data_IF_377889184806
#
_entry.id   IF_377889184806
#
_cell.length_a   1.000
_cell.length_b   1.000
_cell.length_c   1.000
_cell.angle_alpha   90.00
_cell.angle_beta   90.00
_cell.angle_gamma   90.00
#
_symmetry.space_group_name_H-M   'P 1'
#
loop_
_entity.id
_entity.type
_entity.pdbx_description
1 polymer ?
#
# COMPACT_ATOMS: atom_id res chain seq x y z
N UNK A 1 44.93 -24.31 10.56
CA UNK A 1 44.75 -23.33 9.45
C UNK A 1 43.33 -23.25 9.87
N UNK A 2 42.26 -22.24 9.79
CA UNK A 2 41.26 -21.95 10.45
C UNK A 2 40.71 -20.94 9.05
N UNK A 3 40.43 -21.37 8.11
CA UNK A 3 39.66 -20.56 6.93
C UNK A 3 38.61 -19.42 7.57
N UNK A 4 39.10 -18.55 7.40
CA UNK A 4 38.20 -17.46 8.08
C UNK A 4 36.55 -17.00 6.93
N UNK A 5 35.44 -18.54 7.50
CA UNK A 5 34.22 -18.27 6.91
C UNK A 5 33.55 -16.96 7.02
N UNK A 6 33.78 -16.07 5.37
CA UNK A 6 32.64 -14.99 5.22
C UNK A 6 31.42 -15.37 5.79
N UNK A 7 30.63 -15.16 6.81
CA UNK A 7 29.23 -15.50 6.80
C UNK A 7 28.34 -15.00 5.80
N UNK A 8 27.67 -15.90 5.27
CA UNK A 8 26.48 -15.92 4.22
C UNK A 8 25.16 -15.22 4.65
N UNK A 9 24.54 -14.56 3.57
CA UNK A 9 23.62 -13.87 4.35
C UNK A 9 22.41 -14.55 4.99
N UNK A 10 22.31 -16.02 4.58
CA UNK A 10 21.28 -16.88 5.61
C UNK A 10 21.45 -17.06 7.15
N UNK A 11 22.43 -16.88 7.71
CA UNK A 11 23.07 -16.90 8.49
C UNK A 11 22.76 -15.49 9.49
N UNK A 12 22.31 -14.40 9.00
CA UNK A 12 21.91 -12.82 9.50
C UNK A 12 20.51 -13.33 9.90
N UNK A 13 20.25 -12.69 11.44
CA UNK A 13 18.51 -12.86 11.76
C UNK A 13 18.33 -11.52 10.56
N UNK A 14 16.84 -11.52 10.46
CA UNK A 14 16.29 -10.40 9.87
C UNK A 14 16.38 -9.47 10.85
N UNK A 15 16.60 -8.20 10.01
CA UNK A 15 17.05 -6.84 11.07
C UNK A 15 14.96 -6.52 11.02
N UNK A 16 14.51 -6.72 12.39
CA UNK A 16 13.59 -6.26 12.83
C UNK A 16 14.01 -4.50 12.26
N UNK A 17 12.33 -3.96 11.41
CA UNK A 17 12.33 -3.03 10.85
C UNK A 17 11.78 -2.14 12.02
N UNK A 18 12.57 -2.35 12.94
CA UNK A 18 11.81 -0.59 13.95
C UNK A 18 12.12 0.46 12.93
N UNK A 19 10.95 0.62 12.28
CA UNK A 19 9.96 1.86 11.88
C UNK A 19 9.18 2.42 13.25
N UNK A 20 10.69 2.87 13.52
CA UNK A 20 10.04 4.43 14.93
C UNK A 20 8.65 4.92 14.14
N UNK A 21 7.51 4.64 13.83
CA UNK A 21 6.73 5.29 13.22
C UNK A 21 5.15 4.87 13.36
N UNK A 22 4.94 6.17 14.41
CA UNK A 22 3.90 6.36 15.58
C UNK A 22 2.07 5.54 15.59
N UNK A 23 2.26 4.91 14.27
CA UNK A 23 1.04 4.30 13.86
C UNK A 23 0.71 3.35 14.61
N UNK A 24 -0.54 3.45 15.42
CA UNK A 24 -1.00 2.24 16.33
C UNK A 24 -1.86 0.90 15.11
N UNK A 25 -1.51 1.50 13.90
CA UNK A 25 -2.29 0.33 12.63
C UNK A 25 -1.67 -0.74 12.50
N UNK A 26 -2.28 -1.46 12.12
CA UNK A 26 -1.81 -2.90 11.50
C UNK A 26 -1.35 -2.50 9.87
N UNK A 27 0.07 -2.60 9.34
CA UNK A 27 -0.05 -2.69 8.23
C UNK A 27 -0.19 -3.78 7.15
N UNK A 28 -0.58 -3.32 6.24
CA UNK A 28 -1.01 -4.59 4.97
C UNK A 28 -0.78 -3.88 3.92
N UNK A 29 -0.03 -5.58 3.40
CA UNK A 29 0.37 -5.26 1.77
C UNK A 29 -1.13 -6.36 1.08
N UNK A 30 -1.20 -5.60 0.32
CA UNK A 30 -2.18 -6.85 -0.30
C UNK A 30 -1.66 -7.55 -1.63
N UNK A 31 -1.75 -8.67 -1.79
CA UNK A 31 -1.39 -9.71 -2.88
C UNK A 31 -2.28 -9.60 -4.04
N UNK A 32 -1.98 -9.83 -4.79
CA UNK A 32 -2.63 -9.90 -6.44
C UNK A 32 -3.91 -10.87 -5.91
N UNK A 33 -4.88 -10.21 -6.19
CA UNK A 33 -6.69 -10.67 -6.07
C UNK A 33 -6.98 -10.83 -4.70
N UNK A 34 -6.19 -9.81 -3.39
CA UNK A 34 -6.93 -9.18 -2.31
C UNK A 34 -7.71 -7.74 -2.23
N UNK A 35 -8.38 -7.66 -1.50
CA UNK A 35 -8.72 -6.61 -1.11
C UNK A 35 -8.89 -5.93 0.17
N UNK A 36 -8.83 -4.79 0.69
CA UNK A 36 -9.45 -4.22 2.06
C UNK A 36 -10.72 -3.22 1.63
N UNK A 37 -11.48 -3.44 2.56
CA UNK A 37 -12.56 -2.43 2.61
C UNK A 37 -12.73 -1.97 4.31
N UNK A 38 -12.68 -0.08 4.25
CA UNK A 38 -12.54 0.21 5.52
C UNK A 38 -12.77 1.75 5.03
N UNK A 39 -13.55 2.23 6.21
CA UNK A 39 -13.78 4.10 6.42
C UNK A 39 -12.28 4.76 6.45
N UNK A 40 -12.11 5.58 5.34
CA UNK A 40 -10.81 6.22 5.36
C UNK A 40 -10.74 7.08 7.07
N UNK A 41 -9.85 6.53 8.13
CA UNK A 41 -8.95 7.25 8.95
C UNK A 41 -8.17 8.88 9.11
N UNK A 42 -7.30 8.50 7.70
CA UNK A 42 -6.43 9.56 7.60
C UNK A 42 -5.39 9.22 6.35
N UNK A 43 -5.16 10.05 6.30
CA UNK A 43 -4.20 10.10 4.77
C UNK A 43 -3.33 11.15 4.50
N UNK A 44 -2.09 10.36 5.13
CA UNK A 44 -0.58 11.32 5.04
C UNK A 44 0.17 10.80 4.12
N UNK A 45 0.10 12.48 3.19
CA UNK A 45 0.87 12.66 1.52
C UNK A 45 2.22 12.49 2.34
N UNK A 46 3.27 12.55 1.60
CA UNK A 46 4.53 12.30 1.92
C UNK A 46 6.05 11.47 3.08
N UNK A 47 5.04 10.64 2.71
CA UNK A 47 5.45 9.83 4.02
C UNK A 47 6.60 8.90 3.15
N UNK A 48 7.68 8.57 4.15
CA UNK A 48 9.09 7.30 3.73
C UNK A 48 9.94 8.28 2.95
N UNK A 49 10.70 7.67 2.77
CA UNK A 49 11.60 7.70 1.73
C UNK A 49 11.32 8.02 0.49
N UNK A 50 10.38 8.01 0.25
CA UNK A 50 10.38 8.06 -1.06
C UNK A 50 8.71 9.54 -1.53
N UNK A 51 8.46 9.99 -0.42
CA UNK A 51 7.29 10.97 -0.32
C UNK A 51 5.36 10.31 -0.89
N UNK A 52 5.93 8.73 -0.57
CA UNK A 52 5.08 8.01 -0.77
C UNK A 52 3.61 8.56 -0.05
N UNK A 53 2.30 8.09 0.03
CA UNK A 53 1.09 8.51 0.22
C UNK A 53 0.96 7.39 1.27
N UNK A 54 0.68 7.58 2.88
CA UNK A 54 -0.38 6.38 3.27
C UNK A 54 -1.66 6.70 3.67
N UNK A 55 -2.12 5.88 3.64
CA UNK A 55 -3.72 5.54 3.80
C UNK A 55 -4.06 4.70 5.11
N UNK A 56 -4.63 5.17 6.06
CA UNK A 56 -5.32 4.60 7.05
C UNK A 56 -6.58 4.07 6.84
N UNK A 57 -7.31 2.98 7.11
CA UNK A 57 -8.84 2.50 6.60
C UNK A 57 -9.08 1.68 7.78
N UNK A 58 -10.19 2.30 8.30
CA UNK A 58 -10.90 1.64 10.36
C UNK A 58 -11.88 0.26 8.78
N UNK A 59 -11.32 -0.83 9.46
CA UNK A 59 -11.91 -2.25 8.86
C UNK A 59 -13.05 -2.57 9.93
N UNK A 60 -13.31 -1.88 10.75
CA UNK A 60 -14.20 -2.69 11.77
C UNK A 60 -14.19 -1.71 13.10
N UNK A 61 -14.78 -1.90 13.96
CA UNK A 61 -14.57 -1.37 15.61
C UNK A 61 -13.12 -1.87 16.21
N UNK A 62 -12.46 -1.30 16.13
CA UNK A 62 -11.20 -1.21 16.52
C UNK A 62 -9.84 -2.39 16.26
N UNK A 63 -10.48 -2.25 14.83
CA UNK A 63 -9.56 -2.87 13.55
C UNK A 63 -8.83 -1.67 12.34
N UNK A 64 -7.73 -1.22 13.02
CA UNK A 64 -7.37 0.00 12.08
C UNK A 64 -6.30 -0.17 11.33
N UNK A 65 -6.05 -0.30 9.77
CA UNK A 65 -4.78 -0.96 8.94
C UNK A 65 -4.36 0.26 8.19
N UNK A 66 -3.04 0.13 8.29
CA UNK A 66 -2.48 1.53 7.46
C UNK A 66 -1.58 0.07 6.24
N UNK A 67 -2.00 1.53 4.94
CA UNK A 67 -1.31 0.71 3.65
C UNK A 67 -0.42 2.01 2.76
N UNK A 68 0.28 1.83 2.05
CA UNK A 68 1.43 2.51 1.36
C UNK A 68 0.08 2.54 -0.02
N UNK A 69 -0.22 3.73 -0.25
CA UNK A 69 -0.83 4.11 -1.52
C UNK A 69 0.45 3.92 -2.75
N UNK A 70 -0.60 3.92 -3.73
CA UNK A 70 -0.26 4.31 -5.53
C UNK A 70 -0.63 5.42 -6.04
N UNK A 71 0.33 6.25 -7.73
CA UNK A 71 -0.28 6.83 -8.09
C UNK A 71 -1.87 6.43 -8.96
N UNK A 72 -2.32 4.89 -8.73
CA UNK A 72 -3.80 4.92 -9.36
C UNK A 72 -4.51 4.62 -8.21
N UNK A 73 -4.12 4.51 -6.86
CA UNK A 73 -4.73 4.73 -5.79
C UNK A 73 -5.27 6.27 -5.58
N UNK A 74 -4.18 7.24 -5.52
CA UNK A 74 -3.88 8.29 -4.94
C UNK A 74 -4.64 9.10 -5.90
N UNK A 75 -4.71 8.73 -7.33
CA UNK A 75 -5.62 9.40 -8.49
C UNK A 75 -7.13 8.92 -8.27
N UNK A 76 -7.43 7.97 -7.96
CA UNK A 76 -9.01 7.53 -7.70
C UNK A 76 -9.04 8.02 -5.98
N UNK A 77 -8.42 8.44 -5.22
CA UNK A 77 -9.22 9.31 -4.18
C UNK A 77 -9.40 10.83 -4.68
N UNK A 78 -8.28 11.30 -5.14
CA UNK A 78 -8.23 12.59 -5.77
C UNK A 78 -9.65 12.93 -6.48
N UNK A 79 -10.41 11.94 -7.91
CA UNK A 79 -11.12 12.13 -8.80
C UNK A 79 -12.36 11.62 -8.20
N UNK A 80 -12.74 11.37 -6.93
CA UNK A 80 -13.76 11.07 -6.43
C UNK A 80 -13.91 12.24 -4.99
N UNK A 81 -13.01 12.54 -4.58
CA UNK A 81 -13.05 13.67 -3.54
C UNK A 81 -12.88 13.02 -2.14
N UNK A 82 -12.41 12.00 -2.20
CA UNK A 82 -12.48 11.06 -1.16
C UNK A 82 -11.84 11.25 0.38
N UNK A 83 -12.07 11.67 1.50
CA UNK A 83 -11.10 11.79 2.15
C UNK A 83 -12.19 10.85 3.85
N UNK A 84 -11.06 11.74 4.94
CA UNK A 84 -11.58 11.32 6.14
C UNK A 84 -13.01 11.32 6.03
N UNK A 85 -13.15 9.57 6.73
CA UNK A 85 -14.99 9.25 7.11
C UNK A 85 -15.88 8.44 6.22
N UNK A 86 -14.97 8.85 4.62
CA UNK A 86 -15.77 7.93 3.07
C UNK A 86 -15.28 6.53 3.09
N UNK A 87 -16.04 5.74 2.66
CA UNK A 87 -15.83 4.38 2.94
C UNK A 87 -15.57 3.73 1.58
N UNK A 88 -14.38 3.51 1.71
CA UNK A 88 -13.31 2.67 0.59
C UNK A 88 -13.24 1.23 0.13
N UNK A 89 -12.89 0.84 -0.67
CA UNK A 89 -12.77 -0.57 -0.84
C UNK A 89 -11.58 -0.61 -2.01
N UNK A 90 -10.55 -0.70 -1.90
CA UNK A 90 -9.19 -0.89 -2.32
C UNK A 90 -8.82 -2.36 -3.11
N UNK A 91 -8.40 -2.77 -3.80
CA UNK A 91 -8.65 -3.90 -4.67
C UNK A 91 -6.97 -4.36 -5.39
N UNK A 92 -5.75 -4.82 -5.17
CA UNK A 92 -5.17 -5.74 -5.72
C UNK A 92 -5.42 -6.51 -6.60
N UNK A 93 -5.64 -6.54 -8.00
CA UNK A 93 -6.31 -7.20 -8.81
C UNK A 93 -5.35 -8.03 -9.52
N UNK A 94 -5.93 -8.91 -9.78
CA UNK A 94 -4.46 -10.12 -10.21
C UNK A 94 -4.30 -10.15 -12.30
N UNK A 95 -4.76 -8.85 -12.62
CA UNK A 95 -4.32 -8.35 -13.35
C UNK A 95 -3.39 -7.35 -14.02
N UNK A 96 -2.58 -7.14 -14.58
CA UNK A 96 -1.50 -6.95 -15.13
C UNK A 96 -1.80 -6.08 -16.42
N UNK A 97 -1.09 -4.38 -16.61
CA UNK A 97 -1.24 -4.04 -18.08
C UNK A 97 0.14 -3.31 -18.04
N UNK A 98 0.52 -3.48 -19.38
CA UNK A 98 1.56 -2.94 -20.06
C UNK A 98 1.20 -1.47 -20.43
N UNK A 99 2.24 -0.69 -20.42
CA UNK A 99 2.57 0.48 -21.16
C UNK A 99 3.83 0.46 -21.28
N UNK A 100 4.22 1.43 -23.18
CA UNK A 100 5.14 1.58 -23.85
C UNK A 100 5.61 2.94 -23.27
N UNK A 101 7.22 2.49 -22.41
CA UNK A 101 7.45 3.87 -22.25
C UNK A 101 9.02 4.33 -23.24
N UNK A 102 8.99 5.78 -22.96
CA UNK A 102 9.74 6.57 -24.34
C UNK A 102 10.68 5.82 -25.03
N UNK A 103 11.43 5.13 -24.47
CA UNK A 103 12.56 4.14 -24.98
C UNK A 103 11.85 2.92 -26.03
N UNK A 104 10.47 2.85 -26.03
CA UNK A 104 9.99 2.04 -26.50
C UNK A 104 10.17 0.33 -26.12
N UNK A 105 10.36 0.11 -24.60
CA UNK A 105 10.56 -0.71 -23.91
C UNK A 105 8.96 -1.24 -23.36
N UNK A 106 8.46 -2.34 -22.95
CA UNK A 106 7.34 -2.81 -22.63
C UNK A 106 7.31 -2.95 -20.97
N UNK A 107 6.60 -2.08 -20.44
CA UNK A 107 6.45 -2.23 -18.83
C UNK A 107 5.44 -3.00 -18.31
N UNK A 108 5.64 -3.51 -17.50
CA UNK A 108 4.34 -4.68 -17.11
C UNK A 108 4.05 -3.64 -15.65
N UNK A 109 2.74 -3.53 -15.19
CA UNK A 109 2.47 -2.74 -13.70
C UNK A 109 0.85 -3.59 -13.22
N UNK A 110 0.90 -3.85 -12.19
CA UNK A 110 -0.26 -3.94 -11.38
C UNK A 110 -1.41 -3.16 -11.85
N UNK A 111 -2.59 -3.80 -11.61
CA UNK A 111 -4.16 -3.12 -11.81
C UNK A 111 -4.53 -2.75 -10.47
N UNK A 112 -4.66 -1.61 -10.38
CA UNK A 112 -5.46 -1.56 -8.92
C UNK A 112 -6.83 -0.95 -9.35
N UNK A 113 -7.90 -1.32 -8.37
CA UNK A 113 -8.93 -0.81 -8.64
C UNK A 113 -9.28 -0.30 -6.82
N UNK A 114 -10.28 1.29 -7.01
CA UNK A 114 -10.59 1.74 -5.87
C UNK A 114 -12.25 2.15 -6.41
N UNK A 115 -12.73 1.58 -4.79
CA UNK A 115 -14.75 2.27 -5.24
C UNK A 115 -14.89 2.77 -3.85
N UNK A 116 -16.02 3.78 -4.02
CA UNK A 116 -16.37 3.87 -2.99
C UNK A 116 -17.97 3.12 -2.83
N UNK A 117 -18.13 3.12 -1.18
CA UNK A 117 -19.07 2.39 -0.96
C UNK A 117 -20.19 3.87 -0.79
N UNK A 118 -20.73 3.97 -1.59
CA UNK A 118 -21.56 5.30 -1.97
C UNK A 118 -22.35 5.22 -0.91
N UNK A 119 -22.67 5.82 -0.22
CA UNK A 119 -23.11 6.17 0.99
C UNK A 119 -24.94 6.94 0.73
N UNK A 120 -26.15 5.74 0.65
CA UNK A 120 -27.08 5.87 0.39
C UNK A 120 -27.45 6.95 1.45
N UNK A 121 -28.42 8.28 0.19
CA UNK A 121 -29.04 9.34 0.59
C UNK A 121 -29.98 9.07 1.17
#
# INVERSE_FOLDING_TARGET
MATQETPSFDDLEPVESNSDDDYDSEWIELEPGENVVGVIRDVVPNCGQYDTTVIELSRGIGDVVAMWSNNQIDNALDDNDLGEGDVVGIKHTEKTRTFTTDDGEEREYDVWEVRQLGGSE
#
